data_IF_907518238952
#
_entry.id   IF_907518238952
#
_cell.length_a   1.000
_cell.length_b   1.000
_cell.length_c   1.000
_cell.angle_alpha   90.00
_cell.angle_beta   90.00
_cell.angle_gamma   90.00
#
_symmetry.space_group_name_H-M   'P 1'
#
loop_
_entity.id
_entity.type
_entity.pdbx_description
1 polymer ?
#
# COMPACT_ATOMS: atom_id res chain seq x y z
N UNK A 1 18.01 8.35 2.81
CA UNK A 1 18.65 9.42 3.31
C UNK A 1 20.25 9.32 3.98
N UNK A 2 20.60 7.87 3.26
CA UNK A 2 21.98 7.09 3.65
C UNK A 2 23.13 7.53 2.44
N UNK A 3 23.19 8.69 2.22
CA UNK A 3 24.37 8.70 1.37
C UNK A 3 24.50 8.44 -0.64
N UNK A 4 23.14 8.41 -0.56
CA UNK A 4 22.84 7.80 -1.92
C UNK A 4 22.19 8.79 -2.93
N UNK A 5 22.70 9.65 -3.28
CA UNK A 5 22.81 10.93 -3.70
C UNK A 5 21.22 12.02 -3.24
N UNK A 6 21.06 12.78 -4.47
CA UNK A 6 19.55 13.92 -4.36
C UNK A 6 17.88 12.70 -3.87
N UNK A 7 17.48 13.24 -3.42
CA UNK A 7 16.34 12.51 -3.01
C UNK A 7 15.96 12.28 -4.71
N UNK A 8 14.78 11.26 -4.94
CA UNK A 8 14.54 10.84 -6.19
C UNK A 8 13.57 11.91 -7.01
N UNK A 9 13.07 12.35 -5.79
CA UNK A 9 11.81 13.84 -6.43
C UNK A 9 12.02 14.76 -6.50
N UNK A 10 13.65 14.62 -6.10
CA UNK A 10 14.20 16.52 -6.33
C UNK A 10 15.04 16.36 -8.08
N UNK A 11 15.50 15.11 -8.33
CA UNK A 11 16.00 14.80 -9.74
C UNK A 11 14.94 14.34 -10.86
N UNK A 12 13.64 14.41 -10.20
CA UNK A 12 12.29 13.92 -11.26
C UNK A 12 11.20 14.97 -10.67
N UNK A 13 11.25 15.99 -10.98
CA UNK A 13 9.99 17.06 -10.74
C UNK A 13 8.88 16.63 -11.35
N UNK A 14 8.80 16.20 -12.27
CA UNK A 14 7.51 15.68 -12.83
C UNK A 14 6.49 14.48 -11.98
N UNK A 15 7.15 14.08 -10.89
CA UNK A 15 6.04 13.61 -9.97
C UNK A 15 5.63 14.34 -8.86
N UNK A 16 6.37 15.19 -8.76
CA UNK A 16 5.52 16.32 -7.51
C UNK A 16 4.61 17.09 -8.43
N UNK A 17 4.92 17.59 -9.78
CA UNK A 17 3.74 17.76 -10.69
C UNK A 17 2.90 17.14 -10.43
N UNK A 18 3.07 16.01 -11.39
CA UNK A 18 1.73 14.93 -11.44
C UNK A 18 0.79 15.27 -10.04
N UNK A 19 1.33 15.00 -8.84
CA UNK A 19 0.62 15.08 -7.67
C UNK A 19 0.02 16.13 -7.20
N UNK A 20 0.46 17.50 -7.58
CA UNK A 20 0.10 19.11 -7.38
C UNK A 20 -1.16 18.90 -8.57
N UNK A 21 -1.02 18.22 -9.45
CA UNK A 21 -1.89 18.53 -10.84
C UNK A 21 -3.27 17.18 -10.17
N UNK A 22 -3.01 16.24 -9.89
CA UNK A 22 -3.85 15.61 -9.47
C UNK A 22 -4.67 16.07 -8.13
N UNK A 23 -3.88 16.81 -6.91
CA UNK A 23 -4.38 17.33 -5.68
C UNK A 23 -5.04 18.58 -6.27
N UNK A 24 -4.97 18.99 -7.18
CA UNK A 24 -6.02 19.86 -7.71
C UNK A 24 -6.97 19.44 -8.63
N UNK A 25 -7.07 18.66 -9.19
CA UNK A 25 -8.15 18.34 -10.11
C UNK A 25 -9.43 17.48 -8.79
N UNK A 26 -8.43 16.39 -8.04
CA UNK A 26 -9.42 16.21 -6.79
C UNK A 26 -10.18 16.80 -5.83
N UNK A 27 -8.79 18.50 -5.76
CA UNK A 27 -9.64 19.67 -4.90
C UNK A 27 -11.23 19.51 -5.70
N UNK A 28 -11.42 19.97 -6.79
CA UNK A 28 -12.72 20.45 -7.75
C UNK A 28 -13.48 18.83 -8.01
N UNK A 29 -13.34 18.11 -8.12
CA UNK A 29 -13.83 16.73 -8.68
C UNK A 29 -14.89 15.94 -6.65
N UNK A 30 -14.02 16.59 -5.83
CA UNK A 30 -14.52 15.83 -4.71
C UNK A 30 -16.13 16.52 -4.54
N UNK A 31 -16.49 17.57 -4.82
CA UNK A 31 -17.75 17.46 -4.23
C UNK A 31 -18.61 17.19 -5.07
N UNK A 32 -18.38 16.24 -6.54
CA UNK A 32 -19.46 15.71 -7.16
C UNK A 32 -19.74 14.07 -6.69
N UNK A 33 -18.44 13.56 -6.16
CA UNK A 33 -18.59 12.20 -5.61
C UNK A 33 -19.68 12.25 -4.38
N UNK A 34 -20.75 11.31 -4.50
CA UNK A 34 -21.74 10.81 -3.98
C UNK A 34 -21.19 10.07 -1.89
N UNK A 35 -19.99 8.94 -2.42
CA UNK A 35 -19.60 8.31 -1.86
C UNK A 35 -17.69 8.53 -2.14
N UNK A 36 -17.19 9.30 -1.32
CA UNK A 36 -15.88 9.77 -1.06
C UNK A 36 -15.46 8.81 -0.18
N UNK A 37 -15.73 8.11 0.87
CA UNK A 37 -15.63 7.54 1.08
C UNK A 37 -14.59 6.27 0.36
N UNK A 38 -16.17 5.26 -0.13
CA UNK A 38 -15.95 3.82 -0.95
C UNK A 38 -15.31 4.54 -2.28
N UNK A 39 -14.95 5.63 -2.54
CA UNK A 39 -13.70 6.03 -3.57
C UNK A 39 -12.51 5.80 -3.25
N UNK A 40 -12.07 6.57 -2.09
CA UNK A 40 -11.07 6.83 -1.39
C UNK A 40 -10.38 5.23 -0.89
N UNK A 41 -11.33 4.08 -0.33
CA UNK A 41 -10.92 3.10 -0.63
C UNK A 41 -10.60 2.15 -1.00
N UNK A 42 -11.20 2.01 -2.49
CA UNK A 42 -10.87 1.97 -3.69
C UNK A 42 -9.86 2.39 -4.40
N UNK A 43 -8.95 3.77 -4.63
CA UNK A 43 -8.32 4.12 -4.87
C UNK A 43 -7.53 3.71 -3.77
N UNK A 44 -7.23 3.95 -2.86
CA UNK A 44 -6.32 3.56 -1.57
C UNK A 44 -5.71 1.82 -1.60
N UNK A 45 -6.37 0.84 -2.21
CA UNK A 45 -6.34 -0.49 -2.78
C UNK A 45 -5.90 -0.29 -4.23
N UNK A 46 -5.74 0.28 -5.12
CA UNK A 46 -5.19 0.66 -5.89
C UNK A 46 -3.28 0.85 -5.66
N UNK A 47 -3.57 2.29 -4.89
CA UNK A 47 -2.26 2.31 -4.63
C UNK A 47 -1.66 1.36 -3.81
N UNK A 48 -2.00 0.87 -2.77
CA UNK A 48 -1.37 -0.03 -1.77
C UNK A 48 -0.87 -1.26 -2.82
N UNK A 49 -2.00 -1.80 -3.92
CA UNK A 49 -1.37 -3.09 -4.61
C UNK A 49 -0.23 -2.63 -5.61
N UNK A 50 -0.17 -1.25 -6.22
CA UNK A 50 1.24 -0.84 -7.11
C UNK A 50 1.99 -0.83 -5.97
N UNK A 51 2.07 0.27 -4.69
CA UNK A 51 3.18 0.50 -4.44
C UNK A 51 4.14 -0.94 -2.96
N UNK A 52 3.14 -2.24 -2.59
CA UNK A 52 4.01 -3.21 -2.10
C UNK A 52 4.78 -4.33 -3.03
N UNK A 53 4.07 -3.81 -4.28
CA UNK A 53 5.51 -4.74 -5.65
C UNK A 53 6.34 -3.36 -5.99
N UNK A 54 6.37 -2.46 -5.83
CA UNK A 54 7.40 -2.05 -6.55
C UNK A 54 8.36 -1.26 -5.21
N UNK A 55 7.69 -1.53 -4.26
CA UNK A 55 8.50 -1.17 -2.78
C UNK A 55 9.59 -2.63 -3.17
N UNK A 56 8.70 -3.78 -3.07
CA UNK A 56 9.58 -5.04 -2.70
C UNK A 56 10.64 -5.15 -3.85
N UNK A 57 10.43 -4.38 -5.06
CA UNK A 57 11.30 -4.74 -6.76
C UNK A 57 12.38 -4.24 -6.00
N UNK A 58 12.39 -2.76 -5.77
CA UNK A 58 13.56 -1.63 -5.49
C UNK A 58 14.25 -2.06 -3.75
N UNK A 59 13.71 -2.54 -3.33
CA UNK A 59 14.36 -3.19 -1.94
C UNK A 59 15.44 -4.39 -2.61
N UNK A 60 15.01 -5.53 -3.23
CA UNK A 60 15.49 -6.63 -3.74
C UNK A 60 16.48 -5.90 -4.77
N UNK A 61 16.32 -4.86 -5.61
CA UNK A 61 17.46 -4.00 -6.65
C UNK A 61 18.33 -3.77 -5.99
N UNK A 62 18.25 -3.27 -4.69
CA UNK A 62 18.90 -2.85 -3.27
C UNK A 62 19.76 -4.27 -2.65
N UNK A 63 19.72 -5.22 -3.35
CA UNK A 63 20.10 -6.25 -2.48
C UNK A 63 19.84 -6.69 -1.14
N UNK A 64 18.71 -6.20 -0.93
CA UNK A 64 17.41 -6.70 0.83
C UNK A 64 17.46 -8.05 0.17
N UNK A 65 17.69 -8.95 1.13
CA UNK A 65 16.78 -9.94 1.27
C UNK A 65 15.56 -10.20 1.35
N UNK A 66 15.27 -11.56 0.78
CA UNK A 66 13.97 -11.96 0.29
C UNK A 66 12.85 -11.27 1.38
N UNK A 67 12.77 -11.90 2.80
CA UNK A 67 11.57 -11.18 4.14
C UNK A 67 11.73 -9.98 4.27
N UNK A 68 12.90 -9.33 3.79
CA UNK A 68 13.06 -7.85 4.36
C UNK A 68 12.76 -7.13 2.67
N UNK A 69 12.47 -7.64 1.42
CA UNK A 69 11.72 -6.94 0.67
C UNK A 69 10.67 -7.12 0.66
N UNK A 70 10.08 -8.20 1.31
CA UNK A 70 8.60 -8.47 1.81
C UNK A 70 8.36 -7.07 2.79
N UNK A 71 9.10 -6.85 3.70
CA UNK A 71 8.79 -5.59 4.87
C UNK A 71 8.94 -4.57 4.20
N UNK A 72 9.87 -4.08 3.38
CA UNK A 72 9.49 -3.02 2.72
C UNK A 72 8.89 -2.45 1.87
N UNK A 73 8.04 -3.84 0.95
CA UNK A 73 6.90 -3.24 0.17
C UNK A 73 6.34 -3.25 1.06
N UNK A 74 5.77 -3.70 1.97
CA UNK A 74 4.69 -3.36 2.84
C UNK A 74 4.84 -2.09 3.33
N UNK A 75 5.66 -2.10 3.96
CA UNK A 75 5.59 -0.41 4.52
C UNK A 75 6.01 0.56 3.44
N UNK A 76 6.16 0.69 2.46
CA UNK A 76 5.79 1.58 1.25
C UNK A 76 4.94 1.77 0.96
N UNK A 77 3.84 0.51 0.94
CA UNK A 77 2.43 0.51 0.42
C UNK A 77 1.48 0.87 1.66
N UNK A 78 1.77 0.65 2.88
CA UNK A 78 1.35 1.06 4.06
C UNK A 78 1.54 2.50 4.42
N UNK A 79 2.67 3.33 4.68
CA UNK A 79 2.92 4.51 5.23
C UNK A 79 1.94 5.49 4.48
N UNK A 80 1.86 5.76 3.08
CA UNK A 80 1.42 6.74 2.39
C UNK A 80 -0.15 6.96 3.24
N UNK A 81 -1.44 5.69 3.16
CA UNK A 81 -2.37 5.62 3.96
C UNK A 81 -2.19 6.17 5.59
N UNK A 82 -1.35 5.16 6.10
CA UNK A 82 -1.55 6.05 7.33
C UNK A 82 -1.00 7.78 7.72
N UNK A 83 0.29 8.25 7.07
CA UNK A 83 0.55 9.68 6.99
C UNK A 83 -1.42 10.12 6.25
N UNK A 84 -1.67 9.39 5.66
CA UNK A 84 -3.28 10.74 5.10
C UNK A 84 -4.16 10.54 6.29
N UNK A 85 -4.26 9.21 6.49
CA UNK A 85 -5.72 9.08 7.86
C UNK A 85 -4.75 9.90 9.03
N UNK A 86 -3.84 10.17 9.64
CA UNK A 86 -3.46 11.08 10.39
C UNK A 86 -3.80 12.56 10.39
N UNK A 87 -3.33 12.85 9.24
CA UNK A 87 -3.72 14.16 8.57
C UNK A 87 -4.92 14.08 8.70
N UNK A 88 -5.89 13.84 7.98
CA UNK A 88 -7.26 13.40 8.59
C UNK A 88 -7.94 13.39 9.61
N UNK A 89 -7.09 13.06 10.81
CA UNK A 89 -8.03 12.92 12.20
C UNK A 89 -9.00 11.70 11.91
N UNK A 90 -8.82 10.86 11.05
CA UNK A 90 -8.97 9.33 10.97
C UNK A 90 -8.02 8.43 11.47
N UNK A 91 -8.78 7.04 12.44
CA UNK A 91 -8.30 5.87 12.46
C UNK A 91 -6.97 5.04 10.88
N UNK A 92 -6.06 5.01 11.00
CA UNK A 92 -5.41 4.32 10.08
C UNK A 92 -5.95 3.46 9.83
N UNK A 93 -6.13 2.78 8.40
CA UNK A 93 -6.63 1.53 8.07
C UNK A 93 -5.81 0.60 8.71
N UNK A 94 -4.40 0.48 8.75
CA UNK A 94 -4.00 -0.44 8.56
C UNK A 94 -4.14 -0.84 10.59
N UNK A 95 -4.41 -0.35 11.45
CA UNK A 95 -5.24 -0.45 12.27
C UNK A 95 -6.88 -0.37 12.83
N UNK A 96 -7.48 -0.64 11.80
CA UNK A 96 -8.65 -1.34 11.85
C UNK A 96 -8.59 -2.50 11.36
N UNK A 97 -10.08 -3.49 11.93
CA UNK A 97 -9.68 -4.61 11.80
C UNK A 97 -9.86 -5.39 10.02
N UNK A 98 -9.09 -4.86 9.01
CA UNK A 98 -9.32 -5.21 8.17
C UNK A 98 -8.13 -5.90 7.48
N UNK A 99 -8.70 -6.35 6.21
CA UNK A 99 -7.29 -7.21 5.69
C UNK A 99 -6.59 -5.83 4.92
N UNK A 100 -5.50 -4.93 5.26
CA UNK A 100 -4.54 -4.42 4.89
C UNK A 100 -2.92 -4.49 4.37
N UNK A 101 -2.30 -4.91 5.57
CA UNK A 101 -1.04 -5.33 5.67
C UNK A 101 -0.92 -6.48 5.05
N UNK A 102 -1.80 -7.33 5.27
CA UNK A 102 -1.87 -8.98 5.16
C UNK A 102 -2.21 -8.82 3.26
N UNK A 103 -2.63 -8.14 2.88
CA UNK A 103 -3.03 -7.77 1.02
C UNK A 103 -1.77 -7.28 0.50
N UNK A 104 -0.99 -6.36 1.49
CA UNK A 104 -0.03 -6.11 0.57
C UNK A 104 1.46 -6.81 1.05
N UNK A 105 1.39 -7.56 2.07
CA UNK A 105 2.41 -9.21 2.17
C UNK A 105 2.50 -9.93 1.35
N UNK A 106 0.61 -10.48 0.88
CA UNK A 106 0.46 -11.54 -0.20
C UNK A 106 0.84 -10.58 -1.87
N UNK A 107 0.61 -9.54 -1.97
CA UNK A 107 1.35 -9.27 -2.77
C UNK A 107 2.72 -9.17 -3.45
N UNK A 108 3.45 -8.71 -1.92
CA UNK A 108 4.71 -8.68 -2.24
C UNK A 108 5.63 -9.79 -2.54
N UNK A 109 4.68 -11.01 -1.50
CA UNK A 109 5.66 -12.41 -1.64
C UNK A 109 5.27 -13.03 -3.00
N UNK A 110 3.76 -13.21 -3.50
CA UNK A 110 3.81 -13.19 -4.89
C UNK A 110 4.88 -12.62 -6.15
N UNK A 111 4.93 -11.53 -6.04
CA UNK A 111 5.83 -10.85 -6.73
C UNK A 111 7.31 -11.48 -6.77
N UNK A 112 7.72 -11.85 -5.68
CA UNK A 112 9.06 -12.08 -4.92
C UNK A 112 9.56 -13.49 -5.43
N UNK A 113 8.87 -14.43 -4.90
CA UNK A 113 8.52 -15.68 -5.45
C UNK A 113 8.05 -16.29 -7.29
N UNK A 114 7.84 -15.15 -7.86
CA UNK A 114 7.85 -15.47 -9.31
C UNK A 114 9.34 -15.22 -9.43
N UNK A 115 9.50 -13.87 -9.35
CA UNK A 115 10.63 -13.61 -9.56
C UNK A 115 12.22 -14.64 -9.23
N UNK A 116 11.92 -15.23 -8.27
CA UNK A 116 12.78 -16.22 -7.92
C UNK A 116 12.69 -17.22 -8.86
N UNK A 117 11.35 -17.52 -9.42
CA UNK A 117 11.47 -19.30 -10.34
C UNK A 117 11.63 -18.42 -11.86
N UNK A 118 12.50 -17.40 -12.00
CA UNK A 118 12.89 -16.95 -12.97
C UNK A 118 11.73 -16.47 -14.14
N UNK A 119 10.64 -15.96 -13.97
CA UNK A 119 9.25 -15.89 -14.40
C UNK A 119 9.49 -14.32 -15.07
N UNK A 120 9.13 -13.72 -16.18
CA UNK A 120 9.08 -12.65 -16.68
C UNK A 120 8.79 -11.50 -15.40
N UNK A 121 9.24 -9.81 -15.43
CA UNK A 121 9.29 -8.94 -14.34
C UNK A 121 7.74 -9.04 -14.67
N UNK A 122 7.51 -8.45 -15.94
CA UNK A 122 5.85 -7.54 -16.08
C UNK A 122 4.53 -8.73 -15.31
N UNK A 123 4.82 -10.17 -15.99
CA UNK A 123 4.00 -11.24 -15.09
C UNK A 123 3.90 -11.18 -14.10
N UNK A 124 4.81 -10.93 -13.45
CA UNK A 124 5.49 -11.00 -11.89
C UNK A 124 5.16 -9.59 -11.35
N UNK A 125 4.77 -8.93 -11.80
CA UNK A 125 4.81 -7.36 -11.19
C UNK A 125 2.78 -7.64 -11.33
N UNK A 126 2.34 -7.70 -12.26
CA UNK A 126 1.16 -7.80 -12.52
C UNK A 126 0.72 -9.12 -11.89
N UNK A 127 0.63 -10.76 -11.67
CA UNK A 127 0.45 -11.41 -10.45
C UNK A 127 0.36 -10.58 -8.63
N UNK A 128 1.62 -10.20 -8.32
CA UNK A 128 1.98 -9.66 -7.11
C UNK A 128 0.48 -8.38 -6.80
N UNK A 129 0.60 -7.23 -8.24
CA UNK A 129 -0.55 -6.52 -7.88
C UNK A 129 -1.93 -6.80 -8.06
N UNK A 130 -2.54 -8.22 -8.86
CA UNK A 130 -3.32 -8.62 -8.93
C UNK A 130 -3.75 -9.63 -7.67
N UNK A 131 -3.09 -9.63 -6.88
CA UNK A 131 -2.75 -10.41 -5.52
C UNK A 131 -3.30 -9.58 -4.44
N UNK A 132 -2.50 -8.44 -4.43
CA UNK A 132 -3.06 -7.78 -3.33
C UNK A 132 -4.09 -6.83 -3.74
N UNK A 133 -4.08 -6.75 -4.92
CA UNK A 133 -5.73 -5.70 -5.47
C UNK A 133 -6.95 -6.31 -4.60
N UNK A 134 -6.87 -7.92 -5.47
CA UNK A 134 -7.58 -8.67 -5.30
C UNK A 134 -8.31 -9.17 -3.96
N UNK A 135 -6.85 -9.33 -3.11
CA UNK A 135 -7.61 -9.57 -1.57
C UNK A 135 -7.99 -8.51 -0.83
N UNK A 136 -7.52 -7.18 -1.34
CA UNK A 136 -8.09 -5.90 -0.50
C UNK A 136 -9.39 -5.63 -1.41
N UNK A 137 -9.80 -5.71 -2.38
CA UNK A 137 -11.13 -5.84 -2.68
C UNK A 137 -12.08 -6.38 -2.48
N UNK A 138 -11.70 -7.64 -2.25
CA UNK A 138 -12.33 -8.69 -1.23
C UNK A 138 -12.55 -8.10 0.04
N UNK A 139 -11.43 -7.99 1.21
CA UNK A 139 -11.84 -7.36 2.21
C UNK A 139 -12.91 -6.15 2.16
N UNK A 140 -12.75 -5.06 1.13
CA UNK A 140 -13.75 -4.14 1.06
C UNK A 140 -15.40 -4.24 0.75
N UNK A 141 -15.49 -5.76 -0.55
CA UNK A 141 -16.47 -5.73 -0.79
C UNK A 141 -17.04 -6.81 0.20
N UNK A 142 -16.59 -7.37 0.83
CA UNK A 142 -18.12 -8.57 1.83
C UNK A 142 -17.42 -8.39 3.03
N UNK A 143 -16.57 -6.66 3.28
CA UNK A 143 -16.39 -6.57 4.70
C UNK A 143 -15.34 -7.41 5.51
N UNK A 144 -14.75 -8.91 5.25
CA UNK A 144 -14.20 -9.21 5.70
C UNK A 144 -12.41 -8.89 6.66
N UNK A 145 -12.65 -9.11 7.94
CA UNK A 145 -12.28 -8.54 8.84
C UNK A 145 -11.13 -9.77 9.51
N UNK A 146 -10.12 -9.14 9.94
CA UNK A 146 -8.83 -10.16 10.44
C UNK A 146 -9.98 -10.54 12.02
N UNK A 147 -9.64 -11.79 12.70
CA UNK A 147 -9.84 -11.80 13.94
C UNK A 147 -9.15 -11.13 15.02
N UNK A 148 -9.71 -10.58 15.70
CA UNK A 148 -9.80 -9.56 17.17
C UNK A 148 -9.04 -10.16 18.37
N UNK A 149 -7.87 -9.69 18.43
CA UNK A 149 -7.07 -10.23 19.94
C UNK A 149 -8.49 -9.48 21.54
N UNK A 150 -9.35 -9.73 21.30
CA UNK A 150 -10.38 -9.90 22.41
C UNK A 150 -8.90 -9.66 24.07
N UNK A 151 -9.19 -8.48 24.38
CA UNK A 151 -8.18 -8.27 25.74
C UNK A 151 -9.16 -8.75 26.67
N UNK A 152 -8.45 -9.87 27.88
CA UNK A 152 -8.76 -9.73 28.67
C UNK A 152 -9.51 -8.82 29.59
N UNK A 153 -10.51 -8.51 30.41
CA UNK A 153 -10.52 -7.06 31.18
C UNK A 153 -9.62 -7.26 32.10
N UNK A 154 -9.02 -6.12 32.38
CA UNK A 154 -7.85 -5.68 33.09
C UNK A 154 -8.16 -6.15 34.62
N UNK A 155 -7.37 -6.63 35.27
CA UNK A 155 -7.14 -6.76 36.76
C UNK A 155 -8.02 -5.05 37.09
N UNK A 156 -8.68 -4.62 37.54
CA UNK A 156 -9.07 -3.40 38.69
C UNK A 156 -7.87 -3.60 39.56
N UNK A 157 -6.98 -2.65 39.91
CA UNK A 157 -5.99 -2.35 40.97
C UNK A 157 -6.19 -1.80 41.77
#
# INVERSE_FOLDING_TARGET
LLGQGAVYWISAPEYVMTCIGVGVLLFFTAPYLESRYKALLWADAAGLALFCVTGAEKALGAGAPLPVAVILGVMTATFGGIIRDVLCAEVPLILRKEIYATAAAAGALVYLLLILAEADALWSQAAGFLTAFGTRAIGIAFGVSLPVYKARPGRDY
#
